data_IF_045995914056
#
_entry.id   IF_045995914056
#
_cell.length_a   1.000
_cell.length_b   1.000
_cell.length_c   1.000
_cell.angle_alpha   90.00
_cell.angle_beta   90.00
_cell.angle_gamma   90.00
#
_symmetry.space_group_name_H-M   'P 1'
#
loop_
_entity.id
_entity.type
_entity.pdbx_description
1 polymer ?
#
# COMPACT_ATOMS: atom_id res chain seq x y z
N UNK A 1 3.98 -1.01 -26.06
CA UNK A 1 3.37 -1.62 -25.03
C UNK A 1 2.29 -1.76 -24.60
N UNK A 2 0.80 -2.27 -24.21
CA UNK A 2 -0.27 -2.20 -23.59
C UNK A 2 0.20 -1.78 -22.15
N UNK A 3 0.11 -0.98 -21.71
CA UNK A 3 0.23 -0.93 -20.38
C UNK A 3 -1.33 -0.93 -20.05
N UNK A 4 -2.29 -2.09 -19.61
CA UNK A 4 -3.18 -2.52 -19.53
C UNK A 4 -3.46 -2.19 -17.95
N UNK A 5 -3.79 -0.83 -18.06
CA UNK A 5 -3.83 -0.12 -16.33
C UNK A 5 -5.26 -1.01 -15.79
N UNK A 6 -6.13 -1.85 -16.18
CA UNK A 6 -7.00 -2.32 -15.83
C UNK A 6 -8.55 -1.15 -15.48
N UNK A 7 -8.32 -0.27 -16.56
CA UNK A 7 -9.22 1.36 -16.44
C UNK A 7 -10.20 0.52 -17.48
N UNK A 8 -10.20 -0.30 -18.16
CA UNK A 8 -11.13 -0.49 -19.35
C UNK A 8 -12.27 -1.53 -18.94
N UNK A 9 -11.53 -2.15 -17.46
CA UNK A 9 -12.34 -3.51 -17.23
C UNK A 9 -13.66 -2.40 -16.08
N UNK A 10 -13.33 -0.50 -15.64
CA UNK A 10 -13.84 -0.27 -15.25
C UNK A 10 -15.05 0.59 -16.56
N UNK A 11 -14.83 0.49 -17.57
CA UNK A 11 -15.46 0.91 -18.88
C UNK A 11 -14.81 2.29 -18.91
N UNK A 12 -13.58 3.26 -18.42
CA UNK A 12 -12.78 3.76 -18.61
C UNK A 12 -12.50 4.16 -19.68
N UNK A 13 -12.39 5.17 -20.84
CA UNK A 13 -11.94 4.98 -22.02
C UNK A 13 -10.43 5.38 -22.09
N UNK A 14 -9.56 4.16 -22.49
CA UNK A 14 -8.23 4.60 -22.35
C UNK A 14 -7.83 5.07 -23.97
N UNK A 15 -6.41 5.34 -24.02
CA UNK A 15 -5.98 5.93 -25.11
C UNK A 15 -6.00 5.14 -26.12
N UNK A 16 -6.62 3.64 -26.00
CA UNK A 16 -6.57 3.06 -26.83
C UNK A 16 -7.72 3.04 -27.63
N UNK A 17 -8.86 3.05 -27.05
CA UNK A 17 -10.44 3.48 -27.50
C UNK A 17 -10.38 5.03 -28.57
N UNK A 18 -9.31 5.81 -27.87
CA UNK A 18 -9.12 6.80 -29.05
C UNK A 18 -8.24 6.72 -30.55
N UNK A 19 -7.35 5.50 -29.97
CA UNK A 19 -6.52 5.30 -31.50
C UNK A 19 -7.81 4.33 -32.75
N UNK A 20 -8.55 3.79 -31.81
CA UNK A 20 -9.73 2.66 -32.25
C UNK A 20 -10.50 3.65 -33.44
N UNK A 21 -11.01 4.63 -32.09
CA UNK A 21 -12.08 5.43 -32.67
C UNK A 21 -11.34 6.66 -34.00
N UNK A 22 -10.56 6.83 -33.82
CA UNK A 22 -9.43 7.72 -34.66
C UNK A 22 -9.26 6.43 -35.99
N UNK A 23 -8.57 5.24 -36.03
CA UNK A 23 -8.65 4.96 -37.09
C UNK A 23 -10.08 3.93 -37.94
N UNK A 24 -11.11 4.41 -37.22
CA UNK A 24 -12.57 3.71 -37.75
C UNK A 24 -13.00 4.98 -38.13
N UNK A 25 -12.86 6.36 -37.56
CA UNK A 25 -14.19 7.19 -38.39
C UNK A 25 -13.27 8.11 -39.63
N UNK A 26 -14.39 8.20 -40.32
CA UNK A 26 -14.09 9.02 -41.78
C UNK A 26 -13.52 10.01 -41.36
N UNK A 27 -13.74 11.08 -40.29
CA UNK A 27 -13.39 12.26 -40.08
C UNK A 27 -12.91 12.58 -38.44
N UNK A 28 -11.63 12.32 -38.32
CA UNK A 28 -10.66 13.14 -36.88
C UNK A 28 -11.18 14.08 -36.25
N UNK A 29 -11.69 14.86 -36.72
CA UNK A 29 -11.79 16.09 -35.52
C UNK A 29 -13.08 15.97 -35.05
N UNK A 30 -14.00 15.39 -35.57
CA UNK A 30 -15.46 14.97 -34.73
C UNK A 30 -15.19 14.27 -33.75
N UNK A 31 -14.42 12.75 -34.51
CA UNK A 31 -14.24 11.74 -33.66
C UNK A 31 -13.83 12.31 -32.25
N UNK A 32 -12.52 13.51 -32.19
CA UNK A 32 -11.90 14.22 -31.01
C UNK A 32 -12.82 14.55 -29.87
N UNK A 33 -13.77 15.65 -30.99
CA UNK A 33 -14.84 16.59 -29.46
C UNK A 33 -15.02 15.67 -29.05
N UNK A 34 -16.59 14.82 -29.54
CA UNK A 34 -17.24 13.60 -29.54
C UNK A 34 -15.82 12.68 -28.22
N UNK A 35 -15.12 12.05 -28.27
CA UNK A 35 -14.68 11.72 -27.05
C UNK A 35 -14.27 12.46 -26.17
N UNK A 36 -14.09 13.77 -26.22
CA UNK A 36 -13.56 14.87 -25.27
C UNK A 36 -14.92 15.76 -24.82
N UNK A 37 -16.13 15.40 -25.11
CA UNK A 37 -17.27 15.76 -24.82
C UNK A 37 -17.84 14.42 -23.81
N UNK A 38 -17.68 13.13 -24.36
CA UNK A 38 -18.30 11.97 -23.78
C UNK A 38 -17.16 12.04 -22.03
N UNK A 39 -15.69 12.13 -22.14
CA UNK A 39 -14.90 11.98 -21.15
C UNK A 39 -14.40 12.98 -20.78
N UNK A 40 -15.09 14.24 -20.60
CA UNK A 40 -14.37 15.51 -20.33
C UNK A 40 -15.00 15.76 -18.61
N UNK A 41 -14.78 16.73 -18.08
CA UNK A 41 -15.51 16.93 -16.44
C UNK A 41 -16.64 17.98 -16.59
N UNK A 42 -18.00 16.87 -16.73
CA UNK A 42 -19.10 17.85 -16.94
C UNK A 42 -19.89 18.88 -15.49
N UNK A 43 -18.82 19.91 -15.99
CA UNK A 43 -19.36 21.24 -15.07
C UNK A 43 -19.12 22.06 -15.74
N UNK A 44 -20.75 23.11 -15.46
CA UNK A 44 -20.93 23.81 -16.68
C UNK A 44 -20.20 25.37 -16.17
N UNK A 45 -19.36 25.05 -14.60
CA UNK A 45 -18.68 26.55 -14.85
C UNK A 45 -17.59 25.96 -14.91
N UNK A 46 -17.03 24.99 -15.28
CA UNK A 46 -15.35 24.49 -16.22
C UNK A 46 -15.67 24.94 -17.87
N UNK A 47 -16.86 24.84 -18.05
CA UNK A 47 -17.10 24.92 -19.77
C UNK A 47 -16.81 26.23 -19.66
N UNK A 48 -17.16 27.79 -18.61
CA UNK A 48 -17.40 29.32 -18.79
C UNK A 48 -15.38 29.10 -18.82
N UNK A 49 -14.67 28.62 -17.38
CA UNK A 49 -13.71 29.07 -17.17
C UNK A 49 -12.27 28.58 -18.27
N UNK A 50 -12.96 27.67 -18.54
CA UNK A 50 -11.84 26.65 -20.07
C UNK A 50 -11.18 28.26 -20.80
N UNK A 51 -11.81 28.65 -21.35
CA UNK A 51 -11.35 29.93 -22.72
C UNK A 51 -11.00 30.77 -21.39
N UNK A 52 -10.90 31.17 -20.58
CA UNK A 52 -10.15 32.04 -19.74
C UNK A 52 -8.91 31.81 -19.38
N UNK A 53 -8.87 30.61 -18.80
CA UNK A 53 -7.74 30.01 -18.73
C UNK A 53 -6.64 29.73 -19.97
N UNK A 54 -7.16 29.22 -21.02
CA UNK A 54 -6.52 29.27 -22.45
C UNK A 54 -6.14 30.74 -22.63
N UNK A 55 -6.63 31.65 -22.68
CA UNK A 55 -6.68 33.13 -22.92
C UNK A 55 -4.88 33.31 -22.07
N UNK A 56 -4.95 32.96 -20.64
CA UNK A 56 -3.60 32.86 -19.69
C UNK A 56 -2.77 31.99 -20.12
N UNK A 57 -2.75 31.25 -21.42
CA UNK A 57 -1.29 30.33 -21.52
C UNK A 57 -1.48 28.84 -20.36
N UNK A 58 -2.72 29.19 -19.53
CA UNK A 58 -2.56 27.15 -18.62
C UNK A 58 -3.01 26.58 -19.40
N UNK A 59 -1.88 25.36 -19.80
CA UNK A 59 -2.31 23.99 -20.01
C UNK A 59 -3.56 23.34 -19.83
N UNK A 60 -4.30 23.22 -20.47
CA UNK A 60 -5.68 22.36 -20.12
C UNK A 60 -5.25 20.96 -18.89
N UNK A 61 -3.98 20.22 -19.93
CA UNK A 61 -3.43 19.38 -18.75
C UNK A 61 -3.03 19.51 -17.41
N UNK A 62 -2.58 20.66 -16.97
CA UNK A 62 -2.47 21.12 -15.93
C UNK A 62 -3.30 21.20 -14.64
N UNK A 63 -4.35 21.77 -15.42
CA UNK A 63 -5.78 22.22 -15.05
C UNK A 63 -6.05 20.33 -14.70
N UNK A 64 -6.83 19.73 -15.18
CA UNK A 64 -7.31 18.39 -14.77
C UNK A 64 -5.95 17.40 -13.87
N UNK A 65 -4.91 17.38 -14.02
CA UNK A 65 -3.81 17.20 -13.01
C UNK A 65 -4.45 17.52 -11.77
N UNK A 66 -3.94 18.65 -11.44
CA UNK A 66 -4.18 19.66 -10.23
C UNK A 66 -5.79 18.91 -9.86
N UNK A 67 -6.81 18.94 -10.43
CA UNK A 67 -8.02 18.65 -10.06
C UNK A 67 -8.26 17.51 -9.72
N UNK A 68 -7.55 16.16 -10.45
CA UNK A 68 -7.33 15.50 -10.16
C UNK A 68 -6.38 14.66 -8.95
N UNK A 69 -6.07 15.73 -8.45
CA UNK A 69 -4.88 15.45 -7.52
C UNK A 69 -5.91 15.99 -5.97
N UNK A 70 -6.73 16.93 -6.19
CA UNK A 70 -7.02 17.58 -5.14
C UNK A 70 -8.16 16.24 -5.14
N UNK A 71 -9.16 16.27 -5.70
CA UNK A 71 -10.12 15.11 -5.96
C UNK A 71 -9.32 13.68 -5.18
N UNK A 72 -8.12 13.45 -5.62
CA UNK A 72 -8.14 12.21 -4.71
C UNK A 72 -7.12 12.34 -3.05
N UNK A 73 -7.03 13.39 -2.91
CA UNK A 73 -6.89 14.27 -1.48
C UNK A 73 -8.00 14.29 -0.75
N UNK A 74 -9.16 14.91 -1.32
CA UNK A 74 -10.37 14.91 -0.50
C UNK A 74 -11.18 13.38 -0.66
N UNK A 75 -11.02 12.17 -1.39
CA UNK A 75 -10.96 11.31 -1.00
C UNK A 75 -9.97 10.56 -0.58
N UNK A 76 -9.18 10.55 -0.09
CA UNK A 76 -8.38 9.63 0.80
C UNK A 76 -8.76 10.48 2.18
N UNK A 77 -9.00 11.64 2.35
CA UNK A 77 -9.58 12.35 3.65
C UNK A 77 -10.96 11.67 3.80
N UNK A 78 -11.77 11.71 2.88
CA UNK A 78 -13.16 10.89 3.30
C UNK A 78 -12.49 9.41 3.70
N UNK A 79 -12.27 8.96 2.90
CA UNK A 79 -11.91 7.13 3.36
C UNK A 79 -11.39 7.57 5.22
N UNK A 80 -10.62 8.35 5.40
CA UNK A 80 -9.70 8.21 6.57
C UNK A 80 -11.17 8.64 7.92
N UNK A 81 -12.18 9.64 7.01
CA UNK A 81 -12.97 10.14 8.31
C UNK A 81 -14.39 8.82 8.51
N UNK A 82 -14.37 7.94 7.23
CA UNK A 82 -15.35 6.83 7.00
C UNK A 82 -14.54 5.48 8.30
N UNK A 83 -13.15 5.52 8.02
CA UNK A 83 -12.58 4.62 8.91
C UNK A 83 -12.57 4.82 10.59
N UNK A 84 -12.69 6.50 10.94
CA UNK A 84 -12.50 6.70 12.32
C UNK A 84 -14.21 6.51 13.01
N UNK A 85 -15.18 6.06 12.00
CA UNK A 85 -16.64 6.34 12.71
C UNK A 85 -16.43 4.89 12.51
N UNK A 86 -15.94 3.84 12.14
CA UNK A 86 -16.18 2.08 12.46
C UNK A 86 -17.52 1.98 12.54
N UNK A 87 -18.24 2.12 11.72
CA UNK A 87 -19.62 2.32 11.66
C UNK A 87 -20.09 0.99 10.86
N UNK A 88 -20.69 -0.23 10.89
CA UNK A 88 -20.69 -1.32 9.98
C UNK A 88 -21.34 -1.28 8.61
N UNK A 89 -22.09 0.31 8.13
CA UNK A 89 -21.94 0.65 6.80
C UNK A 89 -21.25 1.50 6.19
N UNK A 90 -20.30 1.96 7.55
CA UNK A 90 -19.07 2.65 6.51
C UNK A 90 -17.98 1.80 6.09
N UNK A 91 -17.59 0.53 6.84
CA UNK A 91 -16.80 -0.56 6.44
C UNK A 91 -17.63 -1.60 5.03
N UNK A 92 -19.32 -1.61 4.73
CA UNK A 92 -20.15 -1.71 3.50
C UNK A 92 -19.80 -0.88 2.50
N UNK A 93 -19.26 0.72 2.72
CA UNK A 93 -18.84 1.29 1.43
C UNK A 93 -17.87 1.07 0.92
N UNK A 94 -16.60 1.08 2.63
CA UNK A 94 -14.83 0.89 2.04
C UNK A 94 -15.01 -0.54 1.44
N UNK A 95 -15.87 -1.58 1.51
CA UNK A 95 -16.27 -2.37 1.02
C UNK A 95 -16.47 -2.55 -0.70
N UNK A 96 -17.32 -1.89 -0.83
CA UNK A 96 -17.93 -1.58 -2.25
C UNK A 96 -17.30 -0.37 -3.07
N UNK A 97 -16.34 0.34 -2.54
CA UNK A 97 -15.70 1.47 -3.27
C UNK A 97 -14.21 0.27 -3.36
N UNK A 98 -13.69 -0.46 -2.42
CA UNK A 98 -12.58 -1.49 -2.64
C UNK A 98 -12.96 -2.35 -4.44
N UNK A 99 -13.94 -2.98 -4.12
CA UNK A 99 -14.61 -3.55 -4.97
C UNK A 99 -14.27 -3.53 -6.72
N UNK A 100 -14.58 -1.73 -6.13
CA UNK A 100 -15.18 -1.14 -8.18
C UNK A 100 -13.58 -0.41 -8.27
N UNK A 101 -12.59 -0.29 -7.21
CA UNK A 101 -11.65 0.43 -7.57
C UNK A 101 -10.48 -0.52 -7.74
N UNK A 102 -10.60 -1.72 -7.41
CA UNK A 102 -9.24 -2.58 -7.31
C UNK A 102 -9.32 -3.37 -8.83
N UNK A 103 -9.97 -3.33 -9.53
CA UNK A 103 -9.52 -3.89 -11.05
C UNK A 103 -8.91 -2.72 -11.78
N UNK A 104 -8.45 -1.73 -10.95
CA UNK A 104 -7.37 -0.49 -11.81
C UNK A 104 -6.17 -0.41 -11.01
N UNK A 105 -6.26 -1.17 -9.89
CA UNK A 105 -4.95 -0.92 -9.46
C UNK A 105 -3.54 -1.10 -9.62
N UNK A 106 -3.30 -1.41 -11.09
CA UNK A 106 -2.58 -1.53 -11.82
C UNK A 106 -2.31 0.21 -12.04
N UNK A 107 -2.99 1.33 -12.28
CA UNK A 107 -3.17 2.46 -12.33
C UNK A 107 -2.05 2.84 -11.14
N UNK A 108 -1.15 3.80 -11.32
CA UNK A 108 -0.15 4.02 -10.04
C UNK A 108 -0.93 5.09 -9.57
N UNK A 109 -2.43 6.07 -10.15
CA UNK A 109 -2.78 7.10 -9.58
C UNK A 109 -3.93 6.93 -8.75
N UNK A 110 -4.43 5.59 -8.84
CA UNK A 110 -5.74 4.94 -7.98
C UNK A 110 -5.22 4.35 -7.42
N UNK A 111 -3.89 3.56 -7.16
CA UNK A 111 -3.32 2.33 -6.51
C UNK A 111 -3.18 3.32 -5.02
N UNK A 112 -2.81 4.45 -4.74
CA UNK A 112 -3.05 4.99 -3.20
C UNK A 112 -3.90 4.63 -2.19
N UNK A 113 -5.44 5.56 -3.46
CA UNK A 113 -6.97 5.51 -2.76
C UNK A 113 -7.06 3.70 -2.11
N UNK A 114 -6.70 3.13 -3.24
CA UNK A 114 -6.85 1.03 -2.58
C UNK A 114 -6.18 0.85 -1.75
N UNK A 115 -4.72 1.08 -1.73
CA UNK A 115 -3.81 0.74 -0.09
C UNK A 115 -4.45 1.99 0.83
N UNK A 116 -5.04 3.00 1.16
CA UNK A 116 -5.65 3.64 2.00
C UNK A 116 -6.87 2.61 2.45
N UNK A 117 -7.67 2.36 2.01
CA UNK A 117 -8.56 1.62 1.83
C UNK A 117 -8.45 0.04 2.80
N UNK A 118 -8.01 -0.75 2.05
CA UNK A 118 -6.83 -1.83 2.63
C UNK A 118 -6.87 -1.80 4.09
N UNK A 119 -5.86 -0.49 4.19
CA UNK A 119 -5.35 -0.52 5.67
C UNK A 119 -6.61 -0.19 6.33
N UNK A 120 -7.24 0.32 6.16
CA UNK A 120 -9.00 0.43 7.24
C UNK A 120 -9.86 -0.53 7.04
N UNK A 121 -9.44 -1.81 6.29
CA UNK A 121 -10.28 -2.73 6.67
C UNK A 121 -9.93 -3.86 7.60
N UNK A 122 -10.59 -4.32 8.16
CA UNK A 122 -10.33 -5.01 9.39
C UNK A 122 -10.47 -6.50 8.62
N UNK A 123 -10.85 -7.02 7.46
CA UNK A 123 -10.14 -8.32 6.69
C UNK A 123 -10.77 -7.70 5.51
N UNK A 124 -9.63 -7.88 4.43
CA UNK A 124 -9.89 -7.77 3.09
C UNK A 124 -10.31 -9.00 2.61
N UNK A 125 -10.79 -9.78 1.38
CA UNK A 125 -10.89 -10.59 0.71
C UNK A 125 -9.71 -11.28 0.30
N UNK A 126 -9.52 -12.37 -0.11
CA UNK A 126 -8.47 -12.98 -0.18
C UNK A 126 -7.91 -13.09 -1.74
N UNK A 127 -8.88 -13.09 -2.35
CA UNK A 127 -9.14 -12.98 -4.05
C UNK A 127 -7.95 -11.66 -4.36
N UNK A 128 -8.33 -10.92 -3.39
CA UNK A 128 -7.15 -9.31 -3.48
C UNK A 128 -5.73 -9.85 -2.82
N UNK A 129 -5.93 -10.63 -1.91
CA UNK A 129 -4.27 -10.53 -1.42
C UNK A 129 -3.72 -11.48 -2.31
N UNK A 130 -4.42 -12.22 -2.88
CA UNK A 130 -3.32 -13.38 -3.81
C UNK A 130 -2.95 -12.39 -4.94
N UNK A 131 -3.60 -11.91 -5.30
CA UNK A 131 -3.42 -10.67 -6.39
C UNK A 131 -2.08 -9.83 -5.87
N UNK A 132 -1.93 -9.35 -4.89
CA UNK A 132 -1.13 -8.44 -4.02
C UNK A 132 0.24 -8.86 -4.05
N UNK A 133 0.26 -10.50 -4.12
CA UNK A 133 1.37 -11.39 -3.90
C UNK A 133 1.94 -11.78 -4.80
N UNK A 134 0.95 -11.96 -6.52
CA UNK A 134 1.55 -11.97 -7.77
C UNK A 134 2.28 -10.73 -8.03
N UNK A 135 1.83 -9.41 -7.54
CA UNK A 135 3.01 -8.31 -7.93
C UNK A 135 3.79 -7.79 -6.82
N UNK A 136 4.96 -7.99 -7.04
CA UNK A 136 6.07 -7.30 -6.11
C UNK A 136 5.98 -5.72 -5.58
N UNK A 137 5.52 -5.11 -7.14
CA UNK A 137 5.27 -3.54 -6.67
C UNK A 137 4.63 -3.49 -5.65
N UNK A 138 3.09 -3.90 -5.83
CA UNK A 138 1.92 -3.73 -4.68
C UNK A 138 1.96 -4.16 -3.91
N UNK A 139 2.60 -5.41 -3.43
CA UNK A 139 3.29 -5.88 -2.29
C UNK A 139 4.21 -4.90 -1.73
N UNK A 140 5.01 -4.24 -1.96
CA UNK A 140 5.95 -3.68 -1.11
C UNK A 140 5.31 -2.32 -0.53
N UNK A 141 4.19 -1.17 -1.61
CA UNK A 141 3.49 -0.43 -1.32
C UNK A 141 2.53 -0.50 -0.43
N UNK A 142 1.87 -1.86 -0.20
CA UNK A 142 0.91 -2.34 0.55
C UNK A 142 1.24 -1.69 2.23
N UNK A 143 0.15 -1.30 3.25
CA UNK A 143 0.61 -1.24 4.67
C UNK A 143 0.88 -2.35 4.95
N UNK A 144 1.45 -2.09 6.40
CA UNK A 144 2.13 -3.23 7.26
C UNK A 144 0.80 -4.04 8.02
N UNK A 145 -0.28 -3.23 7.84
CA UNK A 145 -1.93 -3.93 8.20
C UNK A 145 -1.99 -4.62 7.16
N UNK A 146 -2.30 -5.16 6.03
CA UNK A 146 -2.32 -5.61 4.97
C UNK A 146 -1.67 -6.68 4.77
N UNK A 147 -0.43 -6.78 4.99
CA UNK A 147 0.72 -7.38 5.15
C UNK A 147 0.54 -8.80 6.00
N UNK A 148 0.18 -8.36 7.29
CA UNK A 148 0.25 -8.92 8.45
C UNK A 148 -1.40 -9.86 7.90
N UNK A 149 -2.12 -9.61 7.12
CA UNK A 149 -3.64 -10.58 6.77
C UNK A 149 -2.69 -11.50 5.80
N UNK A 150 -1.92 -11.16 4.90
CA UNK A 150 -0.71 -11.93 4.10
C UNK A 150 -0.45 -13.08 5.21
N UNK A 151 0.34 -12.61 6.07
CA UNK A 151 1.23 -13.40 6.84
C UNK A 151 1.07 -14.19 7.18
N UNK A 152 -0.54 -13.75 7.99
CA UNK A 152 -1.23 -14.85 8.92
C UNK A 152 -1.92 -16.08 8.09
N UNK A 153 -1.90 -15.87 6.94
CA UNK A 153 -2.29 -16.79 5.98
C UNK A 153 -1.10 -17.87 5.21
N UNK A 154 -0.05 -17.11 5.34
CA UNK A 154 1.21 -17.63 4.66
C UNK A 154 2.49 -17.43 5.53
N UNK A 155 3.14 -18.49 6.42
CA UNK A 155 4.01 -19.03 7.40
C UNK A 155 5.17 -18.18 7.05
N UNK A 156 4.95 -19.03 5.39
CA UNK A 156 6.63 -18.72 4.91
C UNK A 156 6.80 -17.38 4.94
N UNK A 157 6.47 -17.12 3.85
CA UNK A 157 6.96 -15.62 3.84
C UNK A 157 6.60 -14.62 4.92
N UNK A 158 6.07 -14.64 5.94
CA UNK A 158 6.44 -13.95 7.19
C UNK A 158 7.72 -14.11 7.43
N UNK A 159 8.19 -15.76 7.24
CA UNK A 159 9.65 -16.47 8.22
C UNK A 159 10.93 -15.51 6.99
N UNK A 160 10.61 -15.33 6.09
CA UNK A 160 11.62 -14.87 4.70
C UNK A 160 11.47 -13.27 5.63
N UNK A 161 10.46 -12.67 5.70
CA UNK A 161 10.73 -11.34 5.66
C UNK A 161 11.32 -11.26 7.50
N UNK A 162 11.10 -12.10 8.60
CA UNK A 162 11.92 -11.91 9.97
C UNK A 162 13.05 -12.55 9.90
N UNK A 163 13.40 -13.18 8.95
CA UNK A 163 14.66 -13.34 9.68
C UNK A 163 15.68 -12.89 8.83
N UNK A 164 15.67 -11.94 7.94
CA UNK A 164 16.50 -10.48 8.06
C UNK A 164 16.82 -9.46 9.16
N UNK A 165 15.56 -9.67 9.93
CA UNK A 165 15.59 -9.04 11.45
C UNK A 165 16.13 -9.59 12.44
N UNK A 166 15.90 -10.36 12.54
CA UNK A 166 16.87 -11.75 13.47
C UNK A 166 18.27 -11.81 13.06
N UNK A 167 18.71 -11.83 11.27
CA UNK A 167 19.82 -12.03 11.34
C UNK A 167 20.76 -10.93 11.87
N UNK A 168 20.51 -9.29 11.32
CA UNK A 168 21.00 -8.31 11.49
C UNK A 168 20.45 -8.24 13.12
N UNK A 169 20.09 -8.27 14.14
CA UNK A 169 19.90 -8.44 15.28
C UNK A 169 21.02 -8.82 16.07
N UNK A 170 21.07 -10.44 15.77
CA UNK A 170 22.43 -11.34 16.15
C UNK A 170 23.62 -10.55 16.11
N UNK A 171 24.09 -10.03 14.48
CA UNK A 171 25.30 -9.23 13.93
C UNK A 171 25.37 -8.11 14.68
N UNK A 172 24.16 -7.55 15.24
CA UNK A 172 24.36 -5.97 16.18
C UNK A 172 24.90 -6.54 17.69
N UNK A 173 24.47 -7.56 18.02
CA UNK A 173 25.06 -8.37 19.40
C UNK A 173 26.09 -8.77 19.29
N UNK A 174 26.52 -9.51 18.24
CA UNK A 174 27.71 -9.65 18.21
C UNK A 174 29.38 -8.93 18.16
N UNK A 175 28.79 -7.99 17.22
CA UNK A 175 29.67 -6.42 17.24
C UNK A 175 29.54 -5.71 18.49
N UNK A 176 28.60 -6.04 19.07
CA UNK A 176 28.60 -5.39 20.45
C UNK A 176 28.99 -5.81 21.68
N UNK A 177 29.55 -7.15 21.28
CA UNK A 177 30.59 -8.30 22.32
C UNK A 177 31.70 -7.57 21.77
N UNK A 178 32.31 -7.49 20.62
CA UNK A 178 33.30 -7.24 20.22
C UNK A 178 34.02 -5.95 20.52
N UNK A 179 32.74 -4.88 20.36
CA UNK A 179 33.46 -3.60 20.82
C UNK A 179 33.86 -3.07 22.29
N UNK A 180 34.63 -2.73 22.50
CA UNK A 180 35.14 -2.51 24.14
C UNK A 180 34.95 -1.16 24.31
N UNK A 181 33.95 -0.46 23.50
CA UNK A 181 33.78 1.00 23.73
C UNK A 181 32.90 1.48 24.66
N UNK A 182 32.50 0.14 25.89
CA UNK A 182 31.85 1.16 26.88
C UNK A 182 31.50 -0.57 28.07
N UNK A 183 32.61 -0.58 29.45
CA UNK A 183 32.36 -1.65 30.29
C UNK A 183 31.39 -1.26 31.14
N UNK A 184 30.80 -0.11 31.31
CA UNK A 184 29.09 0.11 32.03
C UNK A 184 28.06 -0.17 31.13
N UNK A 185 27.96 -0.31 29.97
CA UNK A 185 26.97 -0.75 28.76
C UNK A 185 26.94 -2.49 28.40
N UNK A 186 26.77 -3.07 29.85
CA UNK A 186 26.53 -4.68 29.27
C UNK A 186 25.50 -5.03 28.56
N UNK A 187 25.26 -5.36 27.54
CA UNK A 187 23.98 -5.89 27.05
C UNK A 187 22.60 -6.90 27.94
N UNK A 188 23.53 -7.41 28.96
CA UNK A 188 22.77 -8.23 29.90
C UNK A 188 22.39 -6.78 31.07
N UNK A 189 22.75 -5.61 30.83
CA UNK A 189 22.55 -4.52 32.41
C UNK A 189 21.42 -4.04 31.42
N UNK A 190 21.18 -3.71 30.16
CA UNK A 190 19.83 -3.05 29.70
C UNK A 190 18.75 -3.40 30.35
N UNK A 191 17.96 -2.29 30.85
CA UNK A 191 16.24 -2.94 31.11
C UNK A 191 15.72 -3.25 30.21
N UNK A 192 14.99 -4.35 30.04
CA UNK A 192 13.79 -4.81 29.20
C UNK A 192 12.97 -3.58 28.20
N UNK A 193 12.74 -2.15 29.04
CA UNK A 193 12.16 -1.17 28.49
C UNK A 193 13.21 -0.57 27.23
N UNK A 194 14.51 -0.56 27.94
CA UNK A 194 15.40 0.15 27.11
C UNK A 194 15.43 -0.57 25.54
N UNK A 195 15.81 -1.99 25.88
CA UNK A 195 15.95 -2.87 24.83
C UNK A 195 14.79 -3.34 23.38
N UNK A 196 13.44 -2.75 24.04
CA UNK A 196 12.25 -2.57 23.28
C UNK A 196 12.49 -1.50 22.34
N UNK A 197 13.41 -0.19 22.91
CA UNK A 197 13.81 0.95 22.02
C UNK A 197 14.28 0.77 20.58
N UNK A 198 15.21 -0.31 20.47
CA UNK A 198 15.89 -0.68 19.42
C UNK A 198 15.30 -0.48 18.14
N UNK A 199 15.67 0.56 17.55
CA UNK A 199 14.67 0.40 15.86
C UNK A 199 14.48 -1.19 15.29
N UNK A 200 15.35 -2.10 15.30
CA UNK A 200 15.34 -3.52 14.53
C UNK A 200 14.14 -4.24 15.74
N UNK A 201 13.82 -3.97 16.86
CA UNK A 201 12.36 -4.72 17.81
C UNK A 201 11.23 -3.84 17.74
N UNK A 202 11.42 -2.16 17.55
CA UNK A 202 10.31 -1.71 17.55
C UNK A 202 9.73 -1.79 15.64
N UNK A 203 10.04 -2.43 14.98
CA UNK A 203 10.12 -2.62 13.77
C UNK A 203 9.29 -4.05 13.94
N UNK A 204 9.28 -5.16 14.26
CA UNK A 204 9.46 -6.47 14.84
C UNK A 204 8.29 -5.95 15.12
N UNK A 205 7.61 -5.48 16.43
CA UNK A 205 6.60 -5.26 17.11
C UNK A 205 5.72 -4.36 15.84
N UNK A 206 6.18 -3.89 14.70
CA UNK A 206 5.16 -2.84 13.95
C UNK A 206 5.06 -3.96 13.37
N UNK A 207 5.90 -5.27 12.80
CA UNK A 207 4.89 -6.46 11.77
C UNK A 207 4.08 -6.89 12.76
N UNK A 208 4.37 -7.13 13.64
CA UNK A 208 3.46 -8.24 14.56
C UNK A 208 1.76 -7.26 15.00
N UNK A 209 1.87 -6.40 15.35
CA UNK A 209 1.25 -5.38 16.03
C UNK A 209 0.53 -6.25 17.28
N UNK A 210 -1.00 -5.98 17.28
CA UNK A 210 -1.99 -6.85 17.79
C UNK A 210 -2.50 -8.41 17.29
N UNK A 211 -1.64 -8.67 16.29
CA UNK A 211 -2.64 -10.13 15.88
C UNK A 211 -1.24 -11.52 16.94
N UNK A 212 -2.21 -11.75 17.55
CA UNK A 212 -1.67 -13.13 18.43
C UNK A 212 -0.70 -14.32 17.93
N UNK A 213 -1.31 -14.42 16.17
CA UNK A 213 -0.98 -15.79 15.81
C UNK A 213 0.03 -15.57 15.17
N UNK A 214 0.65 -14.09 14.63
CA UNK A 214 1.70 -13.45 14.26
C UNK A 214 3.11 -13.37 15.36
N UNK A 215 2.57 -13.54 16.74
CA UNK A 215 3.46 -13.16 17.77
C UNK A 215 3.69 -15.45 17.66
N UNK A 216 2.95 -15.97 18.01
CA UNK A 216 2.80 -17.08 18.33
C UNK A 216 3.60 -18.13 17.39
N UNK A 217 3.67 -17.54 16.24
CA UNK A 217 4.48 -17.76 14.67
C UNK A 217 6.13 -17.04 15.10
N UNK A 218 6.68 -15.59 15.70
CA UNK A 218 7.80 -14.94 15.85
C UNK A 218 8.14 -16.35 16.99
N UNK A 219 7.55 -16.58 17.96
CA UNK A 219 7.95 -17.27 19.30
C UNK A 219 8.35 -18.40 18.67
N UNK A 220 7.53 -19.30 17.47
CA UNK A 220 8.01 -20.67 17.17
C UNK A 220 8.87 -20.32 16.17
N UNK A 221 9.32 -19.33 15.68
CA UNK A 221 10.37 -18.98 14.96
C UNK A 221 11.53 -19.02 15.45
N UNK A 222 12.07 -18.32 16.75
CA UNK A 222 12.89 -18.24 17.63
C UNK A 222 13.08 -19.81 18.33
N UNK A 223 12.33 -20.70 18.94
CA UNK A 223 12.55 -21.67 19.20
C UNK A 223 13.11 -22.50 18.31
N UNK A 224 13.11 -22.84 16.62
CA UNK A 224 13.51 -23.43 16.06
C UNK A 224 14.60 -22.82 15.41
N UNK A 225 15.00 -21.86 15.50
CA UNK A 225 16.23 -21.22 15.27
C UNK A 225 16.96 -21.10 16.57
N UNK A 226 16.89 -21.11 17.39
CA UNK A 226 17.43 -21.27 18.57
C UNK A 226 17.80 -23.23 18.71
N UNK A 227 17.43 -23.83 18.76
CA UNK A 227 17.35 -25.11 18.64
C UNK A 227 18.11 -25.66 17.44
N UNK A 228 18.36 -25.03 16.04
CA UNK A 228 19.50 -25.36 14.91
C UNK A 228 20.64 -24.77 15.67
N UNK A 229 20.61 -23.26 15.49
CA UNK A 229 22.15 -22.50 16.02
C UNK A 229 22.17 -22.84 17.14
N UNK A 230 21.82 -23.57 18.06
CA UNK A 230 22.00 -23.25 19.78
C UNK A 230 22.44 -21.68 20.32
N UNK A 231 22.16 -20.51 19.73
CA UNK A 231 22.61 -19.79 20.01
C UNK A 231 21.66 -18.79 21.16
N UNK A 232 22.81 -18.87 22.46
CA UNK A 232 21.84 -18.02 23.19
C UNK A 232 21.21 -16.50 22.44
N UNK A 233 21.36 -15.47 22.47
CA UNK A 233 21.21 -14.28 22.07
C UNK A 233 19.32 -14.57 21.28
N UNK A 234 18.93 -15.48 20.75
CA UNK A 234 17.46 -15.08 20.43
C UNK A 234 16.42 -15.73 21.70
N UNK A 235 17.44 -16.53 23.35
CA UNK A 235 16.56 -16.53 24.08
C UNK A 235 16.11 -14.86 24.47
N UNK A 236 17.28 -13.97 24.50
CA UNK A 236 16.95 -12.54 24.96
C UNK A 236 15.70 -12.05 23.72
N UNK A 237 15.16 -12.55 22.92
CA UNK A 237 13.81 -11.92 22.11
C UNK A 237 12.84 -12.68 22.35
N UNK A 238 12.63 -13.48 23.54
CA UNK A 238 11.50 -14.06 23.99
C UNK A 238 10.99 -13.15 25.52
#
# INVERSE_FOLDING_TARGET
MSNNTGLDKIGIATGNHLNIALTTSSDPLSAIQEFQNVNGIDADTLKIALPFLDLHGVKRLTLHLSIFETIREKLLQRVSELASNNDADSIQKLETLLDSSFPAIKNKDIRPVCMAVMKHLPKVKDVYLKQLLEDKELYQEAATEVKRQIWENNQVLFGEEVQPLLAQYLQEKERSLWRHDNPGLTFFSLIPRQRRKRPLLKRLLEMVGTSVTLYDMVLQFLRTLFLRSRDTHYCTLR
#
